data_IF_585062614271
#
_entry.id   IF_585062614271
#
_cell.length_a   1.000
_cell.length_b   1.000
_cell.length_c   1.000
_cell.angle_alpha   90.00
_cell.angle_beta   90.00
_cell.angle_gamma   90.00
#
_symmetry.space_group_name_H-M   'P 1'
#
loop_
_entity.id
_entity.type
_entity.pdbx_description
1 polymer ?
#
# COMPACT_ATOMS: atom_id res chain seq x y z
N UNK A 1 -13.70 14.14 20.64
CA UNK A 1 -13.46 14.00 19.54
C UNK A 1 -14.75 13.56 18.55
N UNK A 2 -15.26 14.42 17.79
CA UNK A 2 -16.17 13.88 16.84
C UNK A 2 -15.21 12.84 15.68
N UNK A 3 -16.19 11.68 15.29
CA UNK A 3 -15.54 10.97 14.55
C UNK A 3 -14.70 11.32 13.24
N UNK A 4 -15.55 12.57 12.85
CA UNK A 4 -15.15 13.23 11.51
C UNK A 4 -13.66 14.23 11.59
N UNK A 5 -14.01 14.71 13.11
CA UNK A 5 -12.62 15.68 14.08
C UNK A 5 -11.25 14.52 13.88
N UNK A 6 -11.77 13.11 14.05
CA UNK A 6 -10.77 11.75 14.09
C UNK A 6 -10.37 11.70 13.01
N UNK A 7 -11.04 11.07 12.09
CA UNK A 7 -10.84 10.85 10.84
C UNK A 7 -9.79 12.14 9.98
N UNK A 8 -10.48 13.38 10.03
CA UNK A 8 -9.81 14.50 9.54
C UNK A 8 -8.02 14.52 10.14
N UNK A 9 -8.02 14.51 11.39
CA UNK A 9 -6.32 14.15 11.98
C UNK A 9 -5.92 13.06 11.75
N UNK A 10 -6.34 11.87 11.35
CA UNK A 10 -5.24 11.02 10.47
C UNK A 10 -5.13 11.27 9.14
N UNK A 11 -6.03 11.78 8.12
CA UNK A 11 -5.75 11.83 6.85
C UNK A 11 -4.35 13.42 7.11
N UNK A 12 -5.06 14.44 8.18
CA UNK A 12 -4.04 15.31 7.79
C UNK A 12 -2.54 14.50 8.18
N UNK A 13 -2.05 13.95 9.24
CA UNK A 13 -1.16 12.83 9.75
C UNK A 13 -0.64 12.22 8.64
N UNK A 14 -1.18 11.87 7.80
CA UNK A 14 -0.44 10.66 6.58
C UNK A 14 -0.62 11.35 4.70
N UNK A 15 -1.31 12.21 5.32
CA UNK A 15 -1.24 12.73 3.21
C UNK A 15 -0.06 13.93 3.81
N UNK A 16 0.75 14.11 3.75
CA UNK A 16 2.32 15.11 3.79
C UNK A 16 2.91 14.85 2.61
N UNK A 17 3.13 16.06 2.47
CA UNK A 17 4.82 16.15 0.67
C UNK A 17 5.62 15.44 1.42
N UNK A 18 6.22 14.82 0.18
CA UNK A 18 7.66 13.84 0.85
C UNK A 18 7.09 12.89 1.46
N UNK A 19 6.25 12.23 1.87
CA UNK A 19 6.32 11.61 2.89
C UNK A 19 5.37 9.80 2.11
N UNK A 20 5.41 8.75 2.14
CA UNK A 20 4.70 7.98 2.15
C UNK A 20 4.11 6.93 2.96
N UNK A 21 3.73 5.84 2.68
CA UNK A 21 3.23 4.34 3.44
C UNK A 21 4.21 3.55 3.58
N UNK A 22 4.74 3.01 4.32
CA UNK A 22 5.35 1.56 4.71
C UNK A 22 4.24 0.59 4.87
N UNK A 23 4.42 -0.48 3.65
CA UNK A 23 3.31 -1.42 4.18
C UNK A 23 4.48 -2.51 4.06
N UNK A 24 3.93 -2.93 5.55
CA UNK A 24 4.71 -4.17 6.45
C UNK A 24 4.21 -4.94 7.16
N UNK A 25 2.38 -5.44 6.39
CA UNK A 25 1.81 -5.78 6.59
C UNK A 25 1.77 -7.47 5.72
N UNK A 26 2.49 -7.87 5.60
CA UNK A 26 2.62 -9.39 4.83
C UNK A 26 2.56 -10.69 5.21
N UNK A 27 1.00 -11.12 5.13
CA UNK A 27 0.75 -12.22 6.57
C UNK A 27 1.54 -13.25 6.03
N UNK A 28 1.54 -14.48 7.05
CA UNK A 28 2.19 -15.85 7.48
C UNK A 28 3.31 -15.95 6.31
N UNK A 29 1.90 -16.92 5.45
CA UNK A 29 2.88 -16.75 3.90
C UNK A 29 3.12 -16.80 2.45
N UNK A 30 3.15 -14.95 3.02
CA UNK A 30 3.77 -14.02 2.20
C UNK A 30 5.07 -13.36 2.82
N UNK A 31 5.53 -13.35 4.14
CA UNK A 31 6.55 -13.05 4.98
C UNK A 31 7.26 -14.17 4.78
N UNK A 32 6.59 -15.73 4.81
CA UNK A 32 7.39 -16.72 4.78
C UNK A 32 8.35 -17.01 3.36
N UNK A 33 7.52 -16.66 2.00
CA UNK A 33 8.34 -16.50 1.22
C UNK A 33 9.86 -15.33 0.72
N UNK A 34 9.34 -14.70 1.43
CA UNK A 34 10.27 -13.54 1.69
C UNK A 34 11.52 -13.91 2.45
N UNK A 35 11.47 -14.16 3.53
CA UNK A 35 12.69 -14.61 4.35
C UNK A 35 13.22 -15.89 3.64
N UNK A 36 12.29 -16.91 2.76
CA UNK A 36 13.16 -18.00 1.45
C UNK A 36 14.25 -17.60 1.01
N UNK A 37 13.91 -16.35 0.21
CA UNK A 37 14.82 -15.39 -0.32
C UNK A 37 16.20 -15.13 0.12
N UNK A 38 16.07 -14.97 1.85
CA UNK A 38 17.70 -15.18 2.03
C UNK A 38 17.59 -15.92 3.32
N UNK A 39 17.14 -16.97 2.70
CA UNK A 39 17.83 -18.44 3.65
C UNK A 39 17.18 -18.35 5.04
N UNK A 40 16.23 -17.31 5.60
CA UNK A 40 15.86 -17.13 6.85
C UNK A 40 14.63 -18.33 7.16
N UNK A 41 14.09 -19.09 8.21
CA UNK A 41 13.09 -19.17 8.77
C UNK A 41 12.09 -18.19 9.13
N UNK A 42 10.86 -18.25 9.25
CA UNK A 42 9.70 -17.79 9.28
C UNK A 42 9.05 -18.30 10.21
N UNK A 43 9.91 -18.37 11.57
CA UNK A 43 9.41 -17.90 13.12
C UNK A 43 8.94 -16.87 13.46
N UNK A 44 8.11 -16.71 14.30
CA UNK A 44 7.16 -15.93 15.08
C UNK A 44 8.33 -14.87 15.73
N UNK A 45 9.39 -15.27 16.19
CA UNK A 45 10.87 -14.32 16.37
C UNK A 45 11.64 -13.65 15.34
N UNK A 46 11.44 -14.45 14.39
CA UNK A 46 12.24 -14.08 13.46
C UNK A 46 11.59 -12.14 12.56
N UNK A 47 10.44 -12.90 12.43
CA UNK A 47 8.72 -11.66 12.01
C UNK A 47 9.32 -10.92 12.74
N UNK A 48 9.13 -10.36 14.08
CA UNK A 48 9.52 -9.60 15.39
C UNK A 48 10.56 -8.78 14.93
N UNK A 49 11.80 -9.63 15.10
CA UNK A 49 12.63 -9.14 14.61
C UNK A 49 13.05 -8.12 13.25
N UNK A 50 12.28 -8.46 12.34
CA UNK A 50 12.59 -7.94 10.97
C UNK A 50 11.23 -6.66 11.48
N UNK A 51 10.28 -6.63 12.00
CA UNK A 51 9.01 -5.42 11.80
C UNK A 51 9.70 -4.50 13.26
N UNK A 52 10.36 -5.09 14.04
CA UNK A 52 11.24 -4.04 14.75
C UNK A 52 12.32 -3.58 14.24
N UNK A 53 12.93 -4.13 13.69
CA UNK A 53 14.02 -3.78 12.89
C UNK A 53 13.36 -2.38 11.78
N UNK A 54 12.80 -2.73 11.18
CA UNK A 54 11.88 -1.34 10.47
C UNK A 54 10.87 -0.16 11.32
N UNK A 55 10.53 -0.39 12.16
CA UNK A 55 9.88 0.73 13.13
C UNK A 55 10.81 1.04 14.12
N UNK A 56 12.40 0.73 14.42
CA UNK A 56 13.38 1.31 14.92
C UNK A 56 14.09 1.47 14.44
N UNK A 57 14.26 1.84 12.74
CA UNK A 57 15.28 2.50 11.88
C UNK A 57 15.09 3.99 12.07
N UNK A 58 16.18 4.62 12.71
CA UNK A 58 16.19 5.95 13.00
C UNK A 58 15.90 7.16 11.76
N UNK A 59 15.28 7.77 11.89
CA UNK A 59 14.80 9.40 10.88
C UNK A 59 13.83 8.50 9.62
N UNK A 60 13.10 7.23 10.01
CA UNK A 60 12.38 6.48 8.86
C UNK A 60 11.12 7.83 8.68
N UNK A 61 10.44 8.23 10.23
CA UNK A 61 9.60 9.59 10.45
C UNK A 61 9.58 10.80 9.64
N UNK A 62 11.05 10.83 8.60
CA UNK A 62 10.78 12.16 7.96
C UNK A 62 10.63 12.02 6.39
N UNK A 63 10.57 10.64 5.84
CA UNK A 63 10.00 9.79 4.40
C UNK A 63 8.92 9.02 5.02
N UNK A 64 8.61 8.87 6.04
CA UNK A 64 7.41 7.78 5.82
C UNK A 64 6.20 8.23 7.24
N UNK A 65 4.82 8.47 6.89
CA UNK A 65 3.76 9.16 7.61
C UNK A 65 2.94 7.95 8.29
N UNK A 66 3.37 7.03 7.55
CA UNK A 66 2.29 5.78 8.45
C UNK A 66 2.70 4.29 7.61
N UNK A 67 2.56 3.34 8.78
CA UNK A 67 3.02 2.39 8.32
C UNK A 67 1.38 1.36 9.25
N UNK A 68 1.30 0.31 7.42
CA UNK A 68 0.36 -0.77 7.71
C UNK A 68 1.05 -2.12 8.60
N UNK A 69 0.56 -2.43 9.48
CA UNK A 69 0.67 -3.61 10.03
C UNK A 69 0.12 -4.90 9.59
N UNK A 70 0.24 -5.99 10.21
CA UNK A 70 0.03 -7.22 10.19
C UNK A 70 -0.94 -7.57 11.60
N UNK A 71 -1.97 -8.27 12.15
CA UNK A 71 -2.52 -8.00 12.99
C UNK A 71 -1.30 -9.11 14.27
N UNK A 72 -0.51 -9.99 13.66
CA UNK A 72 0.67 -10.27 14.97
C UNK A 72 1.41 -9.20 15.79
N UNK A 73 1.53 -8.57 14.02
CA UNK A 73 2.73 -7.48 14.85
C UNK A 73 1.87 -6.57 15.60
N UNK A 74 1.04 -5.84 15.34
CA UNK A 74 -0.09 -4.86 16.28
C UNK A 74 0.35 -5.36 18.32
N UNK A 75 0.08 -6.62 18.05
CA UNK A 75 0.71 -7.23 19.45
C UNK A 75 1.80 -7.37 20.18
N UNK A 76 3.13 -7.54 18.91
CA UNK A 76 4.73 -8.05 19.19
C UNK A 76 4.67 -6.29 20.09
N UNK A 77 6.07 -6.59 20.53
CA UNK A 77 6.96 -5.94 21.66
C UNK A 77 8.19 -5.52 21.12
N UNK A 78 9.04 -4.48 20.91
CA UNK A 78 11.00 -4.47 20.59
C UNK A 78 11.21 -5.45 21.74
N UNK A 79 12.55 -5.54 22.12
CA UNK A 79 13.63 -6.35 22.82
C UNK A 79 13.50 -5.26 24.11
N UNK A 80 13.19 -4.38 23.99
CA UNK A 80 12.92 -3.37 25.25
C UNK A 80 12.05 -3.12 26.02
N UNK A 81 10.77 -4.46 25.09
CA UNK A 81 9.53 -4.41 25.69
C UNK A 81 8.65 -3.10 25.18
N UNK A 82 9.06 -2.00 24.44
CA UNK A 82 8.44 -1.34 23.48
C UNK A 82 6.85 -1.84 22.66
N UNK A 83 5.95 -1.68 22.83
CA UNK A 83 4.82 -1.91 21.85
C UNK A 83 5.59 -1.85 20.28
N UNK A 84 5.39 -2.73 19.33
CA UNK A 84 5.84 -1.90 18.32
C UNK A 84 5.27 -0.80 17.45
N UNK A 85 3.85 -0.57 17.51
CA UNK A 85 3.14 0.71 17.43
C UNK A 85 3.47 1.74 17.69
N UNK A 86 3.96 1.96 19.08
CA UNK A 86 4.52 2.71 19.71
C UNK A 86 5.71 3.42 19.44
N UNK A 87 6.88 1.99 18.95
CA UNK A 87 7.55 2.52 18.15
C UNK A 87 7.42 3.27 16.68
N UNK A 88 6.62 3.54 16.17
CA UNK A 88 6.26 4.20 15.16
C UNK A 88 5.84 5.34 15.58
N UNK A 89 4.87 5.44 16.45
CA UNK A 89 4.40 6.99 16.97
C UNK A 89 5.60 7.77 17.38
N UNK A 90 6.54 7.13 18.22
CA UNK A 90 7.70 8.05 18.92
C UNK A 90 8.31 8.91 17.88
N UNK A 91 7.93 8.14 16.36
CA UNK A 91 8.58 8.96 15.20
C UNK A 91 8.03 9.43 14.14
N UNK A 92 6.61 9.71 14.50
CA UNK A 92 5.40 10.31 14.09
C UNK A 92 5.06 9.69 12.66
N UNK A 93 4.76 8.47 12.60
CA UNK A 93 4.82 7.11 12.28
C UNK A 93 3.26 6.34 12.44
N UNK A 94 2.13 7.34 11.74
CA UNK A 94 0.72 6.61 12.17
C UNK A 94 0.59 5.41 12.13
N UNK A 95 0.35 4.01 13.06
CA UNK A 95 0.30 2.97 13.15
C UNK A 95 -1.30 2.52 12.20
N UNK A 96 -1.31 1.77 11.31
CA UNK A 96 -2.40 1.17 10.84
C UNK A 96 -2.34 -0.31 10.96
N UNK A 97 -3.20 -1.08 9.73
CA UNK A 97 -3.75 -2.64 10.45
C UNK A 97 -3.74 -2.76 8.89
N UNK A 98 -3.84 -4.05 8.51
CA UNK A 98 -4.32 -5.15 7.57
C UNK A 98 -5.69 -5.92 7.58
N UNK A 99 -6.67 -5.41 7.23
CA UNK A 99 -7.70 -6.15 7.95
C UNK A 99 -8.45 -7.14 7.10
N UNK A 100 -8.24 -7.23 5.75
CA UNK A 100 -9.05 -8.21 4.95
C UNK A 100 -8.48 -9.92 5.42
N UNK A 101 -8.74 -11.05 4.97
CA UNK A 101 -8.06 -11.77 5.60
C UNK A 101 -7.32 -12.70 4.34
N UNK A 102 -7.42 -11.98 3.54
CA UNK A 102 -6.64 -12.94 1.96
C UNK A 102 -7.91 -12.90 1.11
N UNK A 103 -7.27 -13.46 -0.12
CA UNK A 103 -8.27 -14.06 -1.15
C UNK A 103 -8.58 -15.33 -1.01
N UNK A 104 -9.91 -15.50 -2.01
CA UNK A 104 -10.04 -16.69 -2.78
C UNK A 104 -10.95 -16.88 -3.97
N UNK A 105 -10.45 -17.96 -4.45
CA UNK A 105 -11.48 -17.97 -6.02
C UNK A 105 -13.11 -17.74 -6.06
N UNK A 106 -13.19 -17.03 -6.61
CA UNK A 106 -14.96 -16.52 -6.94
C UNK A 106 -16.00 -17.38 -7.73
N UNK A 107 -16.65 -18.21 -6.75
CA UNK A 107 -17.66 -19.21 -7.11
C UNK A 107 -17.98 -18.37 -9.18
N UNK A 108 -18.06 -19.44 -9.37
CA UNK A 108 -18.49 -18.95 -11.09
C UNK A 108 -17.93 -18.63 -11.67
N UNK A 109 -16.75 -17.73 -11.15
CA UNK A 109 -15.87 -17.16 -12.01
C UNK A 109 -14.22 -17.41 -12.04
N UNK A 110 -14.44 -18.39 -13.21
CA UNK A 110 -12.98 -19.50 -13.43
C UNK A 110 -11.56 -18.41 -13.51
N UNK A 111 -10.52 -18.03 -12.38
CA UNK A 111 -9.32 -17.39 -12.65
C UNK A 111 -9.79 -16.04 -12.10
N UNK A 112 -11.33 -15.52 -11.62
CA UNK A 112 -11.01 -14.57 -10.51
C UNK A 112 -10.96 -14.72 -9.43
N UNK A 113 -10.79 -13.51 -8.27
CA UNK A 113 -10.99 -14.54 -6.95
C UNK A 113 -11.25 -13.04 -6.40
N UNK A 114 -11.75 -13.25 -4.77
CA UNK A 114 -12.58 -12.33 -3.87
C UNK A 114 -11.43 -12.76 -2.66
N UNK A 115 -11.84 -11.20 -2.00
CA UNK A 115 -11.47 -10.64 -0.35
C UNK A 115 -12.19 -11.32 0.38
N UNK A 116 -11.93 -11.71 1.54
CA UNK A 116 -12.20 -12.06 2.77
C UNK A 116 -12.22 -11.25 3.34
N UNK A 117 -13.06 -11.52 4.48
CA UNK A 117 -12.95 -10.79 6.16
C UNK A 117 -14.01 -9.64 6.40
N UNK A 118 -14.99 -9.52 5.68
CA UNK A 118 -16.01 -8.53 6.14
C UNK A 118 -17.07 -9.22 7.54
N UNK A 119 -16.78 -10.66 7.99
CA UNK A 119 -17.52 -10.85 8.90
C UNK A 119 -16.94 -11.16 10.60
N UNK A 120 -17.29 -9.89 11.30
CA UNK A 120 -17.00 -9.44 12.56
C UNK A 120 -16.16 -8.31 12.45
N UNK A 121 -15.91 -7.73 11.10
CA UNK A 121 -14.46 -6.79 10.93
C UNK A 121 -15.37 -5.39 12.04
N UNK A 122 -16.35 -5.12 12.16
CA UNK A 122 -16.37 -3.84 12.93
C UNK A 122 -15.89 -4.54 14.20
N UNK A 123 -16.17 -5.50 14.99
CA UNK A 123 -15.64 -5.66 16.66
C UNK A 123 -14.18 -6.21 16.43
N UNK A 124 -13.56 -6.35 15.33
CA UNK A 124 -11.74 -6.61 15.21
C UNK A 124 -11.53 -5.04 14.84
N UNK A 125 -11.75 -4.16 14.15
CA UNK A 125 -11.41 -2.87 14.02
C UNK A 125 -11.66 -1.67 15.14
N UNK A 126 -12.78 -2.24 15.99
CA UNK A 126 -12.29 -1.21 17.15
C UNK A 126 -11.37 -1.88 17.76
N UNK A 127 -11.04 -3.03 18.13
CA UNK A 127 -9.93 -3.77 18.96
C UNK A 127 -8.67 -3.29 17.87
N UNK A 128 -8.20 -3.38 17.24
CA UNK A 128 -7.32 -2.51 16.49
C UNK A 128 -7.16 -1.24 16.66
N UNK A 129 -8.22 -0.42 17.07
CA UNK A 129 -8.43 0.93 17.15
C UNK A 129 -8.01 1.24 18.69
N UNK A 130 -8.05 0.21 19.56
CA UNK A 130 -7.83 0.58 20.89
C UNK A 130 -6.22 -0.02 20.93
N UNK A 131 -5.94 -0.74 20.24
CA UNK A 131 -4.17 -1.48 19.95
C UNK A 131 -3.71 -0.40 19.23
N UNK A 132 -3.68 1.19 18.74
CA UNK A 132 -3.12 1.96 18.32
C UNK A 132 -3.60 2.40 16.95
N UNK A 133 -4.00 1.12 15.77
CA UNK A 133 -4.21 1.71 14.70
C UNK A 133 -5.38 2.92 14.70
N UNK A 134 -5.23 3.67 13.91
CA UNK A 134 -5.84 4.85 13.08
C UNK A 134 -6.07 5.17 11.53
N UNK A 135 -5.33 3.72 11.07
CA UNK A 135 -6.22 3.65 9.31
C UNK A 135 -6.17 1.94 9.22
N UNK A 136 -7.05 1.39 8.64
CA UNK A 136 -7.00 0.58 7.84
C UNK A 136 -6.71 0.08 6.61
N UNK A 137 -6.03 -1.46 5.85
CA UNK A 137 -6.09 -1.57 4.87
C UNK A 137 -6.89 -3.04 4.26
N UNK A 138 -7.51 -2.73 3.56
CA UNK A 138 -8.11 -3.97 2.49
C UNK A 138 -8.16 -3.93 1.14
N UNK A 139 -7.08 -4.82 0.55
CA UNK A 139 -7.04 -5.30 -0.99
C UNK A 139 -7.81 -6.31 -1.26
N UNK A 140 -8.18 -5.55 -2.67
CA UNK A 140 -9.20 -6.77 -4.10
C UNK A 140 -7.95 -6.31 -4.81
N UNK A 141 -7.80 -8.11 -5.39
CA UNK A 141 -7.04 -8.14 -6.33
C UNK A 141 -7.80 -8.63 -7.89
N UNK A 142 -7.29 -8.01 -8.73
CA UNK A 142 -8.00 -7.90 -10.10
C UNK A 142 -6.92 -8.84 -11.36
N UNK A 143 -6.84 -10.19 -11.70
CA UNK A 143 -6.27 -10.95 -12.62
C UNK A 143 -6.47 -9.97 -14.05
N UNK A 144 -5.73 -9.80 -14.83
CA UNK A 144 -5.59 -9.57 -16.64
C UNK A 144 -5.28 -10.51 -17.18
N UNK A 145 -6.08 -10.63 -18.37
CA UNK A 145 -6.69 -11.21 -19.28
C UNK A 145 -7.15 -10.82 -20.86
N UNK A 146 -7.48 -11.18 -21.72
CA UNK A 146 -8.35 -10.72 -22.71
C UNK A 146 -10.19 -10.82 -22.16
N UNK A 147 -9.80 -11.63 -21.38
CA UNK A 147 -11.49 -12.05 -20.38
C UNK A 147 -11.51 -11.94 -18.93
N UNK A 148 -10.26 -11.84 -18.30
CA UNK A 148 -10.32 -10.93 -16.73
C UNK A 148 -9.44 -9.76 -16.37
N UNK A 149 -9.94 -9.11 -15.49
CA UNK A 149 -11.09 -9.77 -14.63
C UNK A 149 -12.68 -9.59 -15.19
N UNK A 150 -13.89 -10.70 -14.76
CA UNK A 150 -15.05 -10.48 -15.10
C UNK A 150 -15.91 -9.63 -14.46
N UNK A 151 -17.03 -9.26 -15.06
CA UNK A 151 -17.80 -8.28 -14.60
C UNK A 151 -18.54 -8.57 -12.88
N UNK A 152 -18.61 -9.65 -12.92
CA UNK A 152 -18.55 -10.57 -11.45
C UNK A 152 -17.58 -9.88 -10.57
N UNK A 153 -16.57 -10.34 -11.14
CA UNK A 153 -15.24 -9.59 -9.74
C UNK A 153 -15.05 -8.71 -9.78
N UNK A 154 -15.41 -7.64 -10.48
CA UNK A 154 -15.09 -6.26 -10.27
C UNK A 154 -16.26 -5.87 -9.43
N UNK A 155 -17.32 -5.93 -9.97
CA UNK A 155 -18.17 -5.54 -9.03
C UNK A 155 -18.49 -6.25 -7.76
N UNK A 156 -18.07 -7.80 -7.10
CA UNK A 156 -18.26 -8.05 -5.77
C UNK A 156 -17.09 -7.51 -4.83
N UNK A 157 -15.68 -7.49 -5.38
CA UNK A 157 -15.03 -7.27 -5.16
C UNK A 157 -15.01 -5.26 -4.60
N UNK A 158 -15.54 -4.68 -5.76
CA UNK A 158 -16.05 -3.00 -4.90
C UNK A 158 -17.22 -3.20 -4.14
N UNK A 159 -18.03 -3.96 -4.65
CA UNK A 159 -18.80 -3.95 -2.91
C UNK A 159 -18.40 -3.94 -1.72
N UNK A 160 -17.34 -5.17 -1.56
CA UNK A 160 -16.45 -5.63 -0.63
C UNK A 160 -15.69 -4.57 -0.18
N UNK A 161 -14.94 -3.57 -0.87
CA UNK A 161 -14.29 -2.27 -0.73
C UNK A 161 -14.85 -1.41 -0.11
N UNK A 162 -15.76 -1.22 -0.57
CA UNK A 162 -17.23 -0.11 -0.11
C UNK A 162 -17.82 -0.35 1.24
N UNK A 163 -18.51 -1.78 1.68
CA UNK A 163 -18.82 -1.92 3.02
C UNK A 163 -17.36 -2.15 3.85
N UNK A 164 -16.28 -2.25 3.93
CA UNK A 164 -15.03 -2.07 4.46
C UNK A 164 -14.84 -0.88 4.99
N UNK A 165 -14.93 -0.05 3.95
CA UNK A 165 -14.72 1.52 4.09
C UNK A 165 -15.13 2.27 5.21
N UNK A 166 -17.19 2.00 4.49
CA UNK A 166 -17.74 2.26 5.56
C UNK A 166 -17.79 2.15 6.73
N UNK A 167 -17.40 0.83 7.40
CA UNK A 167 -17.37 0.18 8.89
C UNK A 167 -15.76 0.68 9.18
N UNK A 168 -15.24 0.89 8.66
CA UNK A 168 -13.89 1.85 9.34
C UNK A 168 -14.11 3.18 9.42
N UNK A 169 -14.72 3.95 8.58
CA UNK A 169 -14.94 5.30 9.06
C UNK A 169 -16.27 5.73 10.37
N UNK A 170 -17.09 4.32 10.61
CA UNK A 170 -18.12 4.76 11.05
C UNK A 170 -17.24 3.92 12.74
N UNK A 171 -16.01 3.44 12.82
CA UNK A 171 -15.73 3.50 14.45
C UNK A 171 -14.46 4.62 14.30
N UNK A 172 -14.34 5.46 13.05
CA UNK A 172 -13.38 7.07 13.53
C UNK A 172 -11.89 6.25 13.08
N UNK A 173 -11.66 5.09 12.09
CA UNK A 173 -10.69 4.35 11.80
C UNK A 173 -10.24 5.04 9.92
N UNK A 174 -9.71 5.78 9.15
CA UNK A 174 -9.27 5.87 7.85
C UNK A 174 -8.98 4.75 7.50
N UNK A 175 -10.07 4.69 6.05
CA UNK A 175 -10.15 3.39 5.42
C UNK A 175 -8.91 3.77 4.35
N UNK A 176 -7.77 2.78 3.54
CA UNK A 176 -6.87 3.08 2.62
C UNK A 176 -7.82 1.44 1.69
N UNK A 177 -8.31 1.99 0.46
CA UNK A 177 -8.65 1.10 -0.27
C UNK A 177 -7.92 0.56 -1.63
N UNK A 178 -7.51 -0.61 -1.44
CA UNK A 178 -6.69 -0.89 -2.21
C UNK A 178 -7.15 -2.04 -3.53
N UNK A 179 -7.65 -1.09 -4.37
CA UNK A 179 -8.08 -2.18 -5.89
C UNK A 179 -7.13 -2.29 -6.87
N UNK A 180 -5.98 -3.64 -6.61
CA UNK A 180 -5.21 -4.06 -7.39
C UNK A 180 -5.22 -4.77 -8.21
N UNK A 181 -4.85 -3.98 -9.62
CA UNK A 181 -4.83 -4.55 -11.09
C UNK A 181 -3.30 -5.14 -10.87
N UNK A 182 -3.29 -6.51 -11.08
CA UNK A 182 -1.99 -7.13 -11.22
C UNK A 182 -1.10 -6.96 -12.38
N UNK A 183 -0.02 -6.86 -12.46
CA UNK A 183 1.23 -6.89 -13.72
C UNK A 183 1.28 -8.45 -13.90
N UNK A 184 0.65 -9.75 -13.45
CA UNK A 184 1.26 -11.03 -13.70
C UNK A 184 0.50 -10.82 -15.47
N UNK A 185 1.29 -11.65 -16.51
CA UNK A 185 0.93 -11.96 -17.73
C UNK A 185 1.85 -11.13 -18.85
N UNK A 186 1.07 -10.82 -19.85
CA UNK A 186 1.74 -10.52 -21.42
C UNK A 186 0.97 -8.77 -21.45
N UNK A 187 -0.25 -8.43 -20.82
CA UNK A 187 -1.28 -7.73 -21.49
C UNK A 187 -0.32 -6.50 -21.08
N UNK A 188 -1.41 -5.70 -22.43
CA UNK A 188 -0.55 -4.49 -23.00
C UNK A 188 -0.89 -3.26 -21.95
N UNK A 189 -0.04 -1.85 -21.59
CA UNK A 189 -0.79 -0.86 -21.06
C UNK A 189 -1.57 -0.56 -21.30
N UNK A 190 -2.85 -0.59 -22.44
CA UNK A 190 -3.56 -0.08 -22.82
C UNK A 190 -4.48 -0.67 -22.60
N UNK A 191 -4.67 -2.25 -22.50
CA UNK A 191 -5.44 -3.09 -21.87
C UNK A 191 -5.57 -2.87 -19.85
N UNK A 192 -4.19 -2.89 -19.11
CA UNK A 192 -4.18 -2.36 -17.65
C UNK A 192 -4.94 -1.09 -18.02
N UNK A 193 -4.97 -0.02 -18.35
CA UNK A 193 -5.46 0.79 -18.63
C UNK A 193 -6.99 1.11 -18.44
N UNK A 194 -7.69 0.41 -19.33
CA UNK A 194 -8.86 -0.41 -19.41
C UNK A 194 -9.78 -1.20 -18.15
N UNK A 195 -8.86 -1.76 -18.12
CA UNK A 195 -9.28 -2.80 -16.66
C UNK A 195 -9.15 -2.05 -15.62
N UNK A 196 -8.31 -0.96 -15.24
CA UNK A 196 -7.87 -0.14 -14.18
C UNK A 196 -9.39 0.94 -13.83
N UNK A 197 -9.82 1.49 -15.08
CA UNK A 197 -10.91 2.35 -15.55
C UNK A 197 -12.20 1.78 -14.98
N UNK A 198 -12.60 0.12 -15.18
CA UNK A 198 -13.68 -0.63 -15.27
C UNK A 198 -13.79 -0.39 -13.68
N UNK A 199 -13.08 -0.90 -13.38
CA UNK A 199 -12.39 -0.91 -11.45
C UNK A 199 -12.53 -0.20 -10.61
N UNK A 200 -12.13 0.90 -11.06
CA UNK A 200 -12.40 2.25 -10.53
C UNK A 200 -13.92 2.69 -10.53
N UNK A 201 -14.23 2.77 -11.60
CA UNK A 201 -15.82 3.34 -12.28
C UNK A 201 -16.48 2.42 -10.90
N UNK A 202 -16.22 1.13 -10.72
CA UNK A 202 -17.07 0.28 -9.56
C UNK A 202 -16.92 0.84 -8.25
N UNK A 203 -15.80 0.68 -8.15
CA UNK A 203 -15.05 1.17 -6.54
C UNK A 203 -16.14 2.42 -6.14
N UNK A 204 -15.60 3.52 -7.05
CA UNK A 204 -16.37 4.73 -6.43
C UNK A 204 -17.54 4.76 -6.86
N UNK A 205 -17.92 3.79 -7.49
CA UNK A 205 -19.68 4.06 -7.45
C UNK A 205 -20.28 3.14 -6.30
N UNK A 206 -19.61 1.93 -5.94
CA UNK A 206 -19.88 1.54 -4.40
C UNK A 206 -19.54 2.14 -3.57
N UNK A 207 -18.50 3.18 -3.23
CA UNK A 207 -18.05 3.59 -2.43
C UNK A 207 -19.22 4.72 -2.08
N UNK A 208 -19.75 5.45 -3.02
CA UNK A 208 -21.20 6.30 -3.02
C UNK A 208 -22.84 6.05 -2.21
N UNK A 209 -22.62 4.21 -3.09
CA UNK A 209 -23.51 3.87 -2.36
C UNK A 209 -23.98 3.65 -1.10
N UNK A 210 -22.54 3.01 -0.62
CA UNK A 210 -22.07 2.89 0.84
C UNK A 210 -22.13 4.42 1.76
N UNK A 211 -22.03 5.69 1.23
CA UNK A 211 -22.02 6.92 1.85
C UNK A 211 -20.18 6.97 2.35
N UNK A 212 -19.46 6.25 1.78
CA UNK A 212 -18.41 6.53 2.13
C UNK A 212 -17.55 8.15 2.10
N UNK A 213 -17.30 8.52 3.18
CA UNK A 213 -16.74 10.08 2.99
C UNK A 213 -15.48 10.00 2.15
N UNK A 214 -15.33 10.92 0.80
CA UNK A 214 -14.30 10.41 0.08
C UNK A 214 -13.23 11.34 0.67
N UNK A 215 -13.33 12.28 1.34
CA UNK A 215 -12.23 13.54 1.85
C UNK A 215 -11.55 12.61 3.52
N UNK A 216 -11.71 11.58 3.87
CA UNK A 216 -11.38 10.87 4.96
C UNK A 216 -11.37 9.50 4.66
N UNK A 217 -10.85 9.02 3.42
CA UNK A 217 -9.89 7.74 2.92
C UNK A 217 -9.22 8.36 2.35
N UNK A 218 -7.53 6.73 1.53
CA UNK A 218 -7.14 6.89 0.80
C UNK A 218 -7.38 5.82 -0.12
N UNK A 219 -7.07 6.10 -1.37
CA UNK A 219 -6.84 5.53 -2.76
C UNK A 219 -5.23 4.53 -2.71
N UNK A 220 -5.56 3.67 -2.72
CA UNK A 220 -4.00 2.40 -2.71
C UNK A 220 -4.47 2.17 -4.46
N UNK A 221 -4.37 2.40 -5.57
CA UNK A 221 -4.16 1.87 -6.69
C UNK A 221 -2.60 1.48 -7.19
N UNK A 222 -2.86 0.54 -8.37
CA UNK A 222 -2.04 0.60 -9.06
C UNK A 222 -1.63 1.12 -9.93
N UNK A 223 0.09 1.12 -10.48
CA UNK A 223 -0.03 2.37 -11.65
C UNK A 223 -0.55 1.59 -13.10
N UNK A 224 -0.92 2.58 -13.66
CA UNK A 224 -1.24 1.67 -15.38
C UNK A 224 0.08 1.09 -15.57
N UNK A 225 0.54 -0.09 -16.32
CA UNK A 225 1.71 -0.59 -16.38
C UNK A 225 1.50 -1.93 -17.53
N UNK A 226 2.15 -2.26 -18.32
CA UNK A 226 2.10 -3.67 -18.85
C UNK A 226 2.18 -5.17 -18.02
N UNK A 227 2.09 -5.76 -18.50
CA UNK A 227 2.36 -7.59 -17.88
C UNK A 227 3.98 -7.33 -17.89
N UNK A 228 4.19 -7.81 -17.07
CA UNK A 228 5.88 -8.47 -16.42
C UNK A 228 6.03 -9.29 -18.18
N UNK A 229 5.44 -9.57 -18.60
CA UNK A 229 5.55 -10.76 -19.50
C UNK A 229 5.97 -10.08 -21.00
N UNK A 230 5.14 -8.99 -21.31
CA UNK A 230 5.08 -7.82 -22.02
C UNK A 230 6.24 -7.42 -22.66
N UNK A 231 6.57 -7.54 -24.32
CA UNK A 231 7.39 -7.76 -24.66
C UNK A 231 8.27 -6.17 -24.74
N UNK A 232 6.97 -5.22 -24.36
CA UNK A 232 7.65 -3.75 -24.54
C UNK A 232 7.82 -3.32 -23.00
N UNK A 233 8.61 -2.39 -22.16
CA UNK A 233 8.27 -2.14 -21.36
C UNK A 233 8.03 -0.42 -21.23
N UNK A 234 7.59 0.25 -20.96
CA UNK A 234 7.48 1.67 -21.22
C UNK A 234 8.32 2.11 -20.27
N UNK A 235 8.79 3.97 -20.66
CA UNK A 235 9.56 4.51 -20.14
C UNK A 235 8.58 5.35 -18.73
N UNK A 236 9.14 5.33 -17.71
CA UNK A 236 8.31 6.00 -16.85
C UNK A 236 7.33 7.70 -17.17
N UNK A 237 7.66 8.11 -17.96
CA UNK A 237 6.75 9.18 -18.54
C UNK A 237 5.65 8.81 -19.20
N UNK A 238 5.85 7.47 -19.91
CA UNK A 238 4.53 6.78 -20.67
C UNK A 238 3.93 6.43 -19.47
N UNK A 239 4.08 5.91 -18.55
CA UNK A 239 3.64 5.44 -17.49
C UNK A 239 2.64 6.43 -16.39
N UNK A 240 3.43 7.76 -15.82
CA UNK A 240 3.07 8.42 -15.48
C UNK A 240 1.70 9.37 -16.61
N UNK A 241 2.12 9.16 -17.96
CA UNK A 241 1.10 9.90 -18.41
C UNK A 241 -0.39 8.88 -18.58
N UNK A 242 -0.15 7.71 -19.09
CA UNK A 242 -1.42 6.94 -19.23
C UNK A 242 -1.88 6.47 -17.43
N UNK A 243 -1.60 6.89 -16.42
CA UNK A 243 -1.78 6.95 -14.74
C UNK A 243 -2.41 8.05 -14.65
N UNK A 244 -1.91 9.02 -15.01
CA UNK A 244 -2.02 10.35 -14.04
C UNK A 244 -3.35 10.51 -15.03
N UNK A 245 -3.56 10.59 -16.51
CA UNK A 245 -4.91 10.88 -17.78
C UNK A 245 -5.82 9.79 -16.69
N UNK A 246 -5.92 8.76 -16.43
CA UNK A 246 -6.99 7.53 -16.30
C UNK A 246 -7.44 8.03 -15.28
N UNK A 247 -6.50 8.38 -13.69
CA UNK A 247 -7.05 8.57 -12.51
C UNK A 247 -7.69 10.28 -12.79
N UNK A 248 -7.78 10.73 -13.41
CA UNK A 248 -8.19 12.19 -13.58
C UNK A 248 -9.62 12.17 -13.99
N UNK A 249 -9.76 10.93 -14.90
CA UNK A 249 -11.31 10.73 -15.57
C UNK A 249 -11.81 9.92 -14.62
N UNK A 250 -11.72 9.36 -13.24
CA UNK A 250 -12.41 8.29 -12.26
C UNK A 250 -12.13 8.71 -11.16
N UNK A 251 -11.29 9.61 -10.40
CA UNK A 251 -10.98 9.71 -9.36
C UNK A 251 -11.64 11.09 -8.93
N UNK A 252 -12.47 11.22 -7.98
CA UNK A 252 -12.70 12.61 -7.34
C UNK A 252 -11.78 13.26 -6.66
N UNK A 253 -11.77 14.72 -6.89
CA UNK A 253 -11.06 15.43 -6.43
C UNK A 253 -10.92 15.60 -4.87
N UNK A 254 -12.43 15.20 -4.27
CA UNK A 254 -12.22 14.72 -2.75
C UNK A 254 -11.14 13.86 -2.04
N UNK A 255 -10.95 13.47 -3.03
CA UNK A 255 -10.02 11.78 -2.45
C UNK A 255 -8.74 12.83 -1.75
N UNK A 256 -8.19 12.58 -0.62
CA UNK A 256 -6.90 13.80 -0.34
C UNK A 256 -5.70 13.04 -0.79
N UNK A 257 -5.62 11.79 -0.88
CA UNK A 257 -4.18 11.42 -1.36
C UNK A 257 -4.00 10.00 -2.32
N UNK A 258 -2.98 10.05 -3.61
CA UNK A 258 -3.29 8.20 -4.08
C UNK A 258 -2.23 7.79 -3.68
N UNK A 259 -1.73 6.97 -3.31
CA UNK A 259 -0.50 6.04 -2.66
C UNK A 259 -0.69 4.63 -3.17
N UNK A 260 0.33 5.18 -4.31
CA UNK A 260 0.61 3.48 -5.20
C UNK A 260 1.14 2.23 -4.54
N UNK A 261 0.37 1.65 -4.86
CA UNK A 261 1.35 0.41 -4.82
C UNK A 261 2.50 0.26 -5.16
N UNK A 262 3.58 -0.74 -5.42
CA UNK A 262 5.08 -1.39 -6.26
C UNK A 262 4.59 -2.54 -7.13
N UNK A 263 3.52 -3.32 -6.54
CA UNK A 263 2.40 -4.22 -7.46
C UNK A 263 4.41 -5.08 -8.29
N UNK A 264 5.57 -5.35 -7.73
CA UNK A 264 6.37 -5.97 -8.26
C UNK A 264 7.16 -5.29 -9.23
N UNK A 265 6.85 -3.64 -9.28
CA UNK A 265 7.77 -3.39 -10.13
C UNK A 265 9.26 -3.47 -9.17
N UNK A 266 10.57 -3.21 -9.47
CA UNK A 266 11.73 -3.12 -8.85
C UNK A 266 11.22 -1.96 -7.92
N UNK A 267 12.15 -2.00 -6.84
CA UNK A 267 12.57 -0.10 -6.27
C UNK A 267 12.82 1.18 -6.85
N UNK A 268 13.27 0.38 -7.60
CA UNK A 268 13.89 1.92 -8.85
C UNK A 268 12.96 2.52 -10.05
N UNK A 269 12.24 1.01 -10.37
CA UNK A 269 11.39 1.26 -11.87
C UNK A 269 9.94 2.17 -10.72
N UNK A 270 9.67 1.61 -9.35
CA UNK A 270 8.63 1.94 -8.95
C UNK A 270 8.67 3.53 -7.99
N UNK A 271 9.97 3.99 -8.06
CA UNK A 271 10.37 5.24 -7.66
C UNK A 271 10.45 6.08 -8.92
N UNK A 272 10.89 5.68 -9.90
CA UNK A 272 10.98 6.28 -11.69
C UNK A 272 9.57 6.73 -12.07
N UNK A 273 8.75 6.09 -12.21
CA UNK A 273 7.45 6.09 -12.32
C UNK A 273 6.74 7.11 -11.81
N UNK A 274 6.44 7.04 -9.68
CA UNK A 274 6.59 8.20 -8.83
C UNK A 274 6.70 9.39 -9.40
N UNK A 275 7.90 9.33 -9.81
CA UNK A 275 8.78 10.55 -10.03
C UNK A 275 8.29 11.11 -11.59
N UNK A 276 8.20 10.42 -12.21
CA UNK A 276 7.72 10.77 -13.33
C UNK A 276 6.24 11.55 -13.36
N UNK A 277 5.30 10.83 -12.59
CA UNK A 277 4.27 11.32 -12.31
C UNK A 277 3.62 12.88 -11.74
N UNK A 278 4.64 12.84 -10.62
CA UNK A 278 4.61 14.01 -9.93
C UNK A 278 5.70 14.95 -11.00
N UNK A 279 6.05 15.09 -11.60
CA UNK A 279 6.56 16.12 -12.23
C UNK A 279 5.31 16.89 -13.17
N UNK A 280 4.33 15.83 -13.65
CA UNK A 280 3.30 16.26 -14.35
C UNK A 280 2.12 17.70 -13.24
N UNK A 281 1.71 18.65 -14.38
CA UNK A 281 0.78 19.44 -13.35
C UNK A 281 -0.66 18.93 -13.26
N UNK A 282 -1.66 20.16 -12.52
CA UNK A 282 -2.84 20.18 -12.56
C UNK A 282 -4.00 17.97 -11.97
N UNK A 283 -3.14 18.15 -11.12
CA UNK A 283 -3.22 16.94 -9.86
C UNK A 283 -4.26 17.48 -8.68
N UNK A 284 -5.39 17.11 -8.41
CA UNK A 284 -6.15 17.54 -7.43
C UNK A 284 -5.50 17.21 -5.89
N UNK A 285 -5.12 15.97 -6.30
CA UNK A 285 -4.35 14.62 -5.08
C UNK A 285 -3.58 15.01 -5.18
N UNK A 286 -2.71 14.50 -3.47
CA UNK A 286 -1.40 14.28 -2.93
C UNK A 286 -1.08 12.87 -3.92
N UNK A 287 0.11 12.36 -4.98
CA UNK A 287 0.37 11.40 -5.22
C UNK A 287 1.94 11.05 -4.57
N UNK A 288 1.17 9.98 -3.36
CA UNK A 288 2.65 9.52 -2.97
C UNK A 288 2.80 8.05 -2.84
N UNK A 289 3.59 7.23 -2.18
CA UNK A 289 4.08 5.90 -2.50
C UNK A 289 3.14 4.65 -1.01
N UNK A 290 2.90 3.53 -1.54
CA UNK A 290 2.75 3.11 0.00
C UNK A 290 3.20 1.13 -0.19
N UNK A 291 4.93 1.11 -0.11
CA UNK A 291 5.33 0.20 -1.02
C UNK A 291 5.46 -0.77 -0.11
N UNK A 292 5.56 -2.15 -0.34
CA UNK A 292 5.80 -3.13 0.66
C UNK A 292 7.45 -3.34 0.15
N UNK A 293 7.41 -4.52 -1.38
CA UNK A 293 8.40 -4.91 -1.85
C UNK A 293 9.74 -3.84 -2.05
N UNK A 294 9.01 -3.01 -2.60
CA UNK A 294 9.84 -1.36 -3.39
C UNK A 294 10.56 -1.20 -1.81
N UNK A 295 10.08 -0.92 -0.99
CA UNK A 295 10.66 -0.25 0.58
C UNK A 295 11.77 -1.53 1.14
N UNK A 296 11.37 -2.60 1.46
CA UNK A 296 11.67 -3.61 2.30
C UNK A 296 13.16 -5.04 1.79
N UNK A 297 12.97 -4.92 0.32
CA UNK A 297 13.57 -5.73 -0.61
C UNK A 297 14.97 -5.55 0.31
N UNK A 298 15.67 -4.05 -0.51
CA UNK A 298 16.96 -4.01 -0.04
C UNK A 298 17.41 -4.26 1.14
N UNK A 299 16.58 -3.62 2.42
CA UNK A 299 17.03 -3.79 3.54
C UNK A 299 16.89 -5.42 4.20
N UNK A 300 15.70 -6.12 3.36
CA UNK A 300 15.53 -7.38 3.77
C UNK A 300 17.05 -8.53 3.22
N UNK A 301 17.36 -8.12 2.39
CA UNK A 301 19.00 -8.72 1.27
C UNK A 301 20.33 -8.33 2.45
N UNK A 302 20.01 -7.10 3.03
CA UNK A 302 21.16 -6.36 3.93
C UNK A 302 20.76 -7.36 5.16
N UNK A 303 19.96 -7.38 5.36
CA UNK A 303 19.75 -8.16 7.32
C UNK A 303 20.10 -9.44 7.17
N UNK A 304 19.72 -10.05 6.20
CA UNK A 304 19.63 -11.89 5.81
C UNK A 304 19.60 -12.65 7.70
N UNK A 305 18.47 -12.15 8.20
CA UNK A 305 18.42 -12.38 9.99
C UNK A 305 19.51 -12.65 10.89
N UNK A 306 20.54 -11.71 10.67
CA UNK A 306 21.66 -11.33 11.23
C UNK A 306 21.46 -10.09 12.06
N UNK A 307 21.55 -10.03 13.80
CA UNK A 307 21.80 -9.08 13.98
C UNK A 307 22.85 -8.50 14.32
N UNK A 308 24.18 -8.81 13.65
CA UNK A 308 24.87 -8.26 13.54
C UNK A 308 24.59 -6.81 12.14
N UNK A 309 23.63 -7.20 11.03
CA UNK A 309 23.29 -6.63 10.07
C UNK A 309 22.16 -5.86 10.21
N UNK A 310 21.74 -5.58 11.39
CA UNK A 310 20.68 -4.81 11.55
C UNK A 310 20.79 -3.39 11.16
N UNK A 311 22.16 -2.55 11.26
CA UNK A 311 22.06 -1.24 10.87
C UNK A 311 22.64 -1.20 9.55
N UNK A 312 22.91 -2.16 8.98
CA UNK A 312 23.24 -1.87 7.12
C UNK A 312 21.54 -2.29 6.61
N UNK A 313 21.00 -2.76 7.20
CA UNK A 313 19.68 -2.92 7.03
C UNK A 313 18.44 -1.52 6.94
N UNK A 314 19.14 -1.33 7.69
CA UNK A 314 17.82 0.06 8.55
C UNK A 314 18.94 1.08 7.37
N UNK A 315 19.78 1.41 7.07
CA UNK A 315 20.39 2.27 6.29
C UNK A 315 19.75 2.24 5.03
N UNK A 316 19.80 0.66 4.26
CA UNK A 316 18.87 0.66 3.18
C UNK A 316 17.86 0.73 2.80
N UNK A 317 16.45 0.53 4.30
CA UNK A 317 15.03 0.97 4.17
C UNK A 317 15.60 2.83 3.89
N UNK A 318 15.92 3.33 4.84
CA UNK A 318 15.76 4.82 5.34
C UNK A 318 16.55 5.26 3.69
N UNK A 319 17.38 4.75 3.10
CA UNK A 319 17.78 5.17 1.57
C UNK A 319 16.51 5.41 0.92
N UNK A 320 15.85 4.02 0.36
CA UNK A 320 14.81 4.03 -0.25
C UNK A 320 13.62 4.72 0.15
N UNK A 321 13.21 5.32 1.37
CA UNK A 321 12.07 6.09 2.04
C UNK A 321 12.75 7.41 1.21
N UNK A 322 13.65 7.40 1.78
CA UNK A 322 14.12 9.33 1.29
C UNK A 322 14.52 9.37 -0.05
N UNK A 323 14.57 8.67 -0.97
CA UNK A 323 14.51 8.12 -2.33
C UNK A 323 13.05 8.38 -2.86
N UNK A 324 11.97 7.27 -2.47
CA UNK A 324 10.52 7.52 -2.57
C UNK A 324 10.35 9.47 -2.28
N UNK A 325 10.50 9.39 -1.21
CA UNK A 325 10.25 11.23 -0.56
C UNK A 325 10.67 11.85 -1.49
N UNK A 326 11.79 12.14 -2.23
CA UNK A 326 12.58 12.70 -3.65
C UNK A 326 11.40 12.57 -4.63
N UNK A 327 10.91 11.62 -5.13
CA UNK A 327 9.90 10.79 -6.07
C UNK A 327 8.74 11.82 -5.84
N UNK A 328 8.18 11.53 -4.50
CA UNK A 328 6.77 12.23 -4.32
C UNK A 328 7.09 13.80 -4.47
N UNK A 329 8.18 14.55 -5.11
CA UNK A 329 8.41 15.89 -4.87
C UNK A 329 8.83 16.22 -6.59
N UNK A 330 8.33 15.26 -7.26
CA UNK A 330 9.22 15.15 -8.74
C UNK A 330 10.94 15.40 -8.91
N UNK A 331 11.45 15.18 -7.75
CA UNK A 331 12.98 15.53 -7.62
C UNK A 331 14.03 14.00 -7.59
N UNK A 332 13.37 12.81 -7.69
CA UNK A 332 14.72 11.97 -7.86
C UNK A 332 15.18 11.78 -9.16
N UNK A 333 16.41 11.59 -9.14
CA UNK A 333 17.33 11.07 -10.15
C UNK A 333 17.94 9.55 -9.38
N UNK A 334 18.20 9.22 -10.51
CA UNK A 334 18.72 7.65 -10.59
C UNK A 334 20.37 7.53 -10.47
N UNK A 335 21.13 8.62 -10.57
CA UNK A 335 22.57 8.84 -9.89
C UNK A 335 22.27 9.01 -8.12
N UNK A 336 21.17 9.55 -7.76
CA UNK A 336 21.02 9.63 -6.08
C UNK A 336 21.16 7.59 -5.70
N UNK A 337 20.81 6.84 -6.47
CA UNK A 337 20.88 5.19 -5.95
C UNK A 337 22.25 5.51 -5.85
N UNK A 338 23.56 6.27 -6.45
CA UNK A 338 25.10 5.53 -6.37
C UNK A 338 25.40 6.38 -5.15
N UNK A 339 25.11 7.54 -4.47
CA UNK A 339 25.31 8.94 -3.52
C UNK A 339 25.48 8.59 -2.40
N UNK A 340 24.72 6.82 -1.99
CA UNK A 340 24.32 7.13 -1.00
C UNK A 340 25.75 5.01 -0.28
#
# INVERSE_FOLDING_TARGET
>A
MSIDSELQATIDALVQDGKGLLAADESGPTIAKRFKTIAVESTEENRRAWRSLLLSTPGLGEFISGVILYEETLGQRADDGTPLPELAERQQIVPGIKVDTGKIPLAHAPGDEITQGLDGLAIRVDRYKQQGARFAKWRAVYNVSDTLPSRLAIEANAESLARYAAICQEAGVVPIVEPEVLIDGDHSIARCAAVTDAVLHAVFDALHRHRVLLAHMLLKPSMVVPGKEHAAQPAPAEVADATVRLLRGVVPAEVPGIFFLSGGQTPEEATANLDAMNRLSGRPWLLSFSYGRALQEPPLAAWKGQAANVRDAQQALLLRARLNGAACRGRYDAAMERAA
#
